data_IF_881894372073
#
_entry.id   IF_881894372073
#
_cell.length_a   1.000
_cell.length_b   1.000
_cell.length_c   1.000
_cell.angle_alpha   90.00
_cell.angle_beta   90.00
_cell.angle_gamma   90.00
#
_symmetry.space_group_name_H-M   'P 1'
#
loop_
_entity.id
_entity.type
_entity.pdbx_description
1 polymer ?
#
# COMPACT_ATOMS: atom_id res chain seq x y z
N UNK A 1 39.12 -13.43 34.00
CA UNK A 1 37.95 -12.08 33.78
C UNK A 1 37.72 -12.75 32.45
N UNK A 2 38.18 -12.71 30.99
CA UNK A 2 38.19 -12.44 29.80
C UNK A 2 36.27 -14.03 29.70
N UNK A 3 36.53 -14.63 30.43
CA UNK A 3 35.50 -15.77 30.11
C UNK A 3 33.70 -15.15 30.76
N UNK A 4 34.28 -14.19 32.16
CA UNK A 4 32.97 -13.30 32.75
C UNK A 4 32.12 -12.56 31.62
N UNK A 5 33.13 -11.87 31.05
CA UNK A 5 32.85 -10.86 29.87
C UNK A 5 31.89 -11.43 28.25
N UNK A 6 32.77 -12.74 27.88
CA UNK A 6 31.89 -13.41 27.04
C UNK A 6 30.67 -13.83 27.71
N UNK A 7 29.91 -14.45 28.37
CA UNK A 7 28.67 -14.98 29.13
C UNK A 7 28.10 -13.54 29.45
N UNK A 8 28.55 -12.56 29.22
CA UNK A 8 27.69 -11.15 29.38
C UNK A 8 27.43 -10.61 28.44
N UNK A 9 27.93 -10.48 27.27
CA UNK A 9 27.95 -10.01 25.81
C UNK A 9 26.55 -10.94 25.35
N UNK A 10 27.07 -12.66 25.49
CA UNK A 10 25.71 -13.83 25.06
C UNK A 10 24.66 -13.33 25.52
N UNK A 11 24.46 -13.45 26.97
CA UNK A 11 23.29 -12.65 27.45
C UNK A 11 22.42 -11.22 26.95
N UNK A 12 23.57 -10.33 26.83
CA UNK A 12 23.09 -9.07 26.05
C UNK A 12 22.09 -9.60 24.71
N UNK A 13 23.27 -9.81 23.78
CA UNK A 13 22.59 -10.36 22.68
C UNK A 13 21.16 -11.31 22.67
N UNK A 14 21.73 -11.77 22.96
CA UNK A 14 20.51 -12.69 23.19
C UNK A 14 18.69 -12.30 23.83
N UNK A 15 19.06 -11.45 25.32
CA UNK A 15 17.73 -10.52 25.33
C UNK A 15 17.31 -9.42 24.31
N UNK A 16 18.55 -8.91 23.54
CA UNK A 16 17.91 -7.67 22.31
C UNK A 16 17.73 -8.86 21.47
N UNK A 17 17.52 -10.05 20.63
CA UNK A 17 17.04 -10.70 19.90
C UNK A 17 15.58 -11.17 20.27
N UNK A 18 15.41 -11.40 21.67
CA UNK A 18 13.81 -11.51 22.41
C UNK A 18 13.85 -10.33 22.20
N UNK A 19 13.71 -9.11 23.07
CA UNK A 19 13.01 -7.90 22.53
C UNK A 19 12.59 -7.52 21.20
N UNK A 20 13.57 -7.90 20.43
CA UNK A 20 12.99 -7.71 18.84
C UNK A 20 12.18 -8.60 18.57
N UNK A 21 11.90 -9.88 18.99
CA UNK A 21 10.47 -10.57 18.85
C UNK A 21 9.51 -10.59 19.02
N UNK A 22 9.52 -10.17 20.57
CA UNK A 22 8.11 -9.80 20.97
C UNK A 22 8.05 -8.39 20.81
N UNK A 23 8.27 -7.44 20.33
CA UNK A 23 7.64 -6.62 19.56
C UNK A 23 7.08 -6.52 18.58
N UNK A 24 7.57 -7.43 17.28
CA UNK A 24 6.83 -7.80 16.24
C UNK A 24 5.44 -8.62 16.46
N UNK A 25 5.62 -9.19 17.80
CA UNK A 25 4.11 -9.77 17.95
C UNK A 25 3.40 -9.18 18.69
N UNK A 26 3.36 -8.09 19.35
CA UNK A 26 2.49 -7.08 19.97
C UNK A 26 1.91 -6.10 18.72
N UNK A 27 2.49 -6.74 17.39
CA UNK A 27 1.71 -5.78 16.20
C UNK A 27 0.96 -6.47 15.20
N UNK A 28 1.43 -7.68 15.97
CA UNK A 28 0.27 -9.13 14.81
C UNK A 28 -1.07 -9.26 15.33
N UNK A 29 -1.60 -8.03 14.55
CA UNK A 29 -2.90 -8.10 14.41
C UNK A 29 -4.29 -7.16 15.13
N UNK A 30 -3.28 -5.84 15.08
CA UNK A 30 -4.26 -4.54 15.12
C UNK A 30 -4.13 -3.93 14.00
N UNK A 31 -5.61 -3.87 13.76
CA UNK A 31 -5.79 -3.02 12.07
C UNK A 31 -4.85 -1.96 11.91
N UNK A 32 -4.47 -2.05 10.80
CA UNK A 32 -3.60 -0.72 10.02
C UNK A 32 -4.12 0.30 9.21
N UNK A 33 -4.14 1.35 9.47
CA UNK A 33 -4.90 2.22 8.40
C UNK A 33 -3.94 2.74 7.26
N UNK A 34 -4.25 2.28 6.64
CA UNK A 34 -2.84 2.59 4.95
C UNK A 34 -3.45 3.61 4.08
N UNK A 35 -4.67 4.52 3.90
CA UNK A 35 -5.03 5.56 3.34
C UNK A 35 -4.90 6.94 4.38
N UNK A 36 -4.00 7.82 4.25
CA UNK A 36 -4.13 9.43 4.93
C UNK A 36 -5.26 10.12 4.12
N UNK A 37 -6.09 10.13 3.89
CA UNK A 37 -7.52 11.09 3.45
C UNK A 37 -7.81 11.76 4.82
N UNK A 38 -8.23 12.49 5.17
CA UNK A 38 -8.47 13.29 6.19
C UNK A 38 -10.70 12.55 6.26
N UNK A 39 -11.06 12.08 7.38
CA UNK A 39 -12.16 11.96 6.79
C UNK A 39 -12.68 10.38 7.20
N UNK A 40 -13.68 10.39 6.86
CA UNK A 40 -14.34 9.12 6.46
C UNK A 40 -14.86 8.93 4.86
N UNK A 41 -14.01 8.96 4.02
CA UNK A 41 -13.55 8.67 2.58
C UNK A 41 -14.19 7.69 2.08
N UNK A 42 -15.15 7.10 1.48
CA UNK A 42 -14.89 5.42 1.49
C UNK A 42 -14.02 5.05 0.38
N UNK A 43 -13.35 4.19 1.19
CA UNK A 43 -12.07 3.42 0.34
C UNK A 43 -12.75 2.00 0.26
N UNK A 44 -13.29 1.45 -0.95
CA UNK A 44 -13.53 0.36 -1.34
C UNK A 44 -12.83 -0.41 -2.28
N UNK A 45 -12.81 -1.84 -2.67
CA UNK A 45 -12.47 -2.71 -3.74
C UNK A 45 -11.37 -2.38 -3.90
N UNK A 46 -10.71 -2.63 -2.53
CA UNK A 46 -9.15 -2.79 -2.46
C UNK A 46 -8.39 -4.16 -3.02
N UNK A 47 -7.32 -3.67 -3.59
CA UNK A 47 -6.04 -4.69 -4.10
C UNK A 47 -4.73 -4.19 -3.34
N UNK A 48 -3.77 -5.59 -3.23
CA UNK A 48 -2.63 -5.55 -2.72
C UNK A 48 -1.92 -6.27 -3.33
N UNK A 49 -0.39 -5.36 -3.34
CA UNK A 49 0.77 -6.23 -3.62
C UNK A 49 1.70 -6.17 -3.12
N UNK A 50 2.62 -7.03 -3.23
CA UNK A 50 3.87 -7.11 -2.76
C UNK A 50 5.31 -6.83 -3.96
N UNK A 51 6.30 -5.81 -3.84
CA UNK A 51 6.96 -5.55 -4.92
C UNK A 51 8.28 -6.41 -4.19
N UNK A 52 8.57 -7.67 -5.21
CA UNK A 52 9.77 -8.50 -4.81
C UNK A 52 11.15 -8.43 -5.04
N UNK A 53 11.01 -6.73 -5.60
CA UNK A 53 12.65 -6.46 -5.80
C UNK A 53 12.76 -5.50 -4.54
N UNK A 54 11.69 -4.84 -3.87
CA UNK A 54 12.24 -3.90 -3.46
C UNK A 54 11.64 -4.52 -1.86
N UNK A 55 12.48 -5.05 -0.85
CA UNK A 55 12.14 -5.40 0.22
C UNK A 55 11.41 -4.39 1.44
N UNK A 56 9.74 -5.01 2.08
CA UNK A 56 9.34 -4.43 2.84
C UNK A 56 8.46 -2.83 2.17
N UNK A 57 8.18 -2.84 0.38
CA UNK A 57 7.39 -2.04 -0.16
C UNK A 57 6.64 -3.10 -0.15
N UNK A 58 5.41 -2.00 -0.35
CA UNK A 58 3.56 -2.51 -0.62
C UNK A 58 3.13 -1.72 -1.16
N UNK A 59 1.86 -2.10 -2.11
CA UNK A 59 0.91 -0.78 -2.71
C UNK A 59 -0.33 -1.40 -2.91
N UNK A 60 -1.03 -0.49 -2.41
CA UNK A 60 -2.42 -0.93 -1.92
C UNK A 60 -3.07 -0.35 -3.31
N UNK A 61 -3.99 -0.10 -3.89
CA UNK A 61 -5.04 0.26 -4.80
C UNK A 61 -6.39 -0.14 -4.86
N UNK A 62 -6.89 1.60 -4.99
CA UNK A 62 -8.35 1.20 -4.01
C UNK A 62 -9.48 2.30 -4.94
N UNK A 63 -10.90 1.49 -4.83
CA UNK A 63 -11.63 3.29 -5.55
C UNK A 63 -11.84 4.19 -4.27
N UNK A 64 -11.19 5.38 -4.40
CA UNK A 64 -11.59 6.67 -3.89
C UNK A 64 -12.77 7.43 -4.40
N UNK A 65 -13.46 7.27 -3.11
CA UNK A 65 -14.61 7.72 -3.26
C UNK A 65 -14.72 9.20 -2.60
N UNK A 66 -14.55 10.49 -2.90
CA UNK A 66 -14.47 11.78 -2.62
C UNK A 66 -15.80 12.12 -1.89
N UNK A 67 -16.82 11.50 -2.06
CA UNK A 67 -18.38 11.95 -3.33
C UNK A 67 -19.39 11.03 -1.87
N UNK A 68 -18.78 10.70 -0.60
CA UNK A 68 -19.72 10.63 0.62
C UNK A 68 -21.03 11.96 0.67
N UNK A 69 -22.24 11.05 0.89
CA UNK A 69 -23.71 11.61 0.18
C UNK A 69 -23.43 12.85 -0.64
N UNK A 70 -23.17 12.63 -2.10
CA UNK A 70 -23.02 13.92 -2.48
C UNK A 70 -22.20 13.59 -4.21
N UNK A 71 -21.67 12.72 -5.06
CA UNK A 71 -21.64 12.12 -6.12
C UNK A 71 -20.67 13.10 -7.08
N UNK A 72 -19.62 12.40 -7.53
CA UNK A 72 -18.87 13.32 -8.49
C UNK A 72 -17.16 13.21 -8.26
N UNK A 73 -16.42 12.17 -8.73
CA UNK A 73 -14.77 12.18 -9.04
C UNK A 73 -14.32 10.65 -8.35
N UNK A 74 -15.02 9.48 -9.13
CA UNK A 74 -14.46 8.51 -8.48
C UNK A 74 -12.69 8.14 -9.27
N UNK A 75 -11.55 8.38 -8.16
CA UNK A 75 -10.58 7.97 -8.47
C UNK A 75 -9.79 6.89 -7.83
N UNK A 76 -9.00 6.34 -8.35
CA UNK A 76 -8.68 5.20 -7.63
C UNK A 76 -7.23 5.99 -6.99
N UNK A 77 -7.35 5.91 -5.76
CA UNK A 77 -6.05 5.98 -4.57
C UNK A 77 -5.14 5.07 -4.71
N UNK A 78 -4.07 5.12 -4.64
CA UNK A 78 -2.73 4.19 -4.23
C UNK A 78 -2.25 4.56 -2.97
N UNK A 79 -1.43 3.61 -1.75
CA UNK A 79 -0.76 3.64 -0.80
C UNK A 79 0.06 3.22 -1.08
N UNK A 80 1.44 3.61 -0.74
CA UNK A 80 2.27 3.04 -0.38
C UNK A 80 3.04 2.94 0.79
N UNK A 81 4.39 1.72 0.97
CA UNK A 81 4.88 1.82 2.54
C UNK A 81 6.44 1.69 2.01
N UNK A 82 7.51 1.99 2.65
CA UNK A 82 8.53 0.87 2.03
C UNK A 82 9.49 0.38 3.13
N UNK A 83 8.51 0.09 4.50
CA UNK A 83 8.93 -0.09 5.92
C UNK A 83 8.13 -1.49 6.21
N UNK A 84 7.18 -1.82 5.49
CA UNK A 84 6.83 -3.10 5.42
C UNK A 84 5.26 -3.12 6.21
N UNK A 85 4.74 -1.51 5.62
CA UNK A 85 3.51 -0.84 6.21
C UNK A 85 3.55 -0.41 7.34
N UNK A 86 4.68 -0.11 8.25
CA UNK A 86 4.55 0.78 9.52
C UNK A 86 4.16 2.19 9.56
N UNK A 87 4.46 2.75 7.90
CA UNK A 87 4.35 4.35 7.37
C UNK A 87 4.05 4.16 6.35
N UNK A 88 3.03 5.38 5.80
CA UNK A 88 2.39 4.92 4.42
C UNK A 88 1.80 6.24 3.63
N UNK A 89 2.19 6.32 2.69
CA UNK A 89 2.10 7.90 1.82
C UNK A 89 1.08 7.36 0.81
N UNK A 90 0.12 8.16 0.09
CA UNK A 90 -0.20 8.16 -0.69
C UNK A 90 -0.41 9.21 -2.43
N UNK A 91 -0.97 8.45 -3.36
CA UNK A 91 -0.71 9.16 -4.67
C UNK A 91 -2.09 9.15 -5.14
N UNK A 92 -2.77 9.06 -6.40
CA UNK A 92 -3.53 8.69 -7.39
C UNK A 92 -3.00 8.36 -8.44
N UNK A 93 -3.71 7.60 -9.37
CA UNK A 93 -3.37 7.35 -10.65
C UNK A 93 -4.24 8.78 -11.73
N UNK A 94 -3.46 8.86 -12.61
CA UNK A 94 -3.70 9.99 -13.53
C UNK A 94 -5.41 9.37 -13.93
N UNK A 95 -6.24 10.67 -13.89
CA UNK A 95 -7.59 10.53 -14.79
C UNK A 95 -7.70 9.98 -16.14
N UNK A 96 -8.54 8.97 -16.67
CA UNK A 96 -8.67 8.62 -18.01
C UNK A 96 -9.75 9.11 -18.40
N UNK A 97 -10.63 9.01 -18.00
CA UNK A 97 -12.49 9.86 -18.49
C UNK A 97 -13.10 10.14 -17.25
N UNK A 98 -12.39 10.60 -15.79
CA UNK A 98 -12.86 11.04 -14.29
C UNK A 98 -13.96 10.51 -13.64
N UNK A 99 -13.98 8.94 -14.32
CA UNK A 99 -14.54 8.12 -13.53
C UNK A 99 -13.62 7.06 -13.52
N UNK A 100 -13.15 6.33 -12.64
CA UNK A 100 -12.38 5.13 -12.19
C UNK A 100 -12.68 4.24 -11.47
N UNK A 101 -12.42 3.09 -11.63
CA UNK A 101 -13.19 1.68 -10.43
C UNK A 101 -12.23 1.21 -11.09
N UNK A 102 -12.72 0.00 -10.20
CA UNK A 102 -12.35 -1.35 -9.96
C UNK A 102 -10.59 -1.98 -9.79
N UNK A 103 -9.73 -1.36 -9.06
CA UNK A 103 -8.43 -1.91 -9.47
C UNK A 103 -7.70 -2.65 -8.87
N UNK A 104 -6.79 -3.21 -9.81
CA UNK A 104 -6.46 -4.43 -9.25
C UNK A 104 -4.53 -4.24 -9.18
N UNK A 105 -3.60 -4.55 -8.73
CA UNK A 105 -2.53 -3.77 -8.24
C UNK A 105 -1.69 -5.07 -8.23
N UNK A 106 -0.48 -4.91 -9.05
CA UNK A 106 0.46 -6.25 -9.00
C UNK A 106 2.03 -5.83 -9.47
N UNK A 107 3.06 -6.41 -9.35
CA UNK A 107 4.49 -6.01 -9.33
C UNK A 107 4.97 -7.13 -10.09
N UNK A 108 6.07 -7.12 -11.07
CA UNK A 108 7.23 -7.74 -11.84
C UNK A 108 8.18 -7.81 -10.23
N UNK A 109 9.07 -8.73 -11.46
CA UNK A 109 10.49 -9.64 -10.62
C UNK A 109 11.33 -8.24 -10.44
N UNK A 110 11.14 -7.29 -11.54
CA UNK A 110 11.81 -5.66 -11.66
C UNK A 110 11.87 -4.92 -10.87
N UNK A 111 10.50 -4.56 -10.39
CA UNK A 111 9.83 -3.94 -9.50
C UNK A 111 9.25 -2.65 -9.69
N UNK A 112 8.85 -2.96 -11.18
CA UNK A 112 7.68 -2.34 -11.94
C UNK A 112 5.87 -2.72 -11.42
N UNK A 113 5.78 -1.63 -10.82
CA UNK A 113 4.30 -1.49 -10.24
C UNK A 113 3.24 -1.30 -11.38
N UNK A 114 2.18 -2.33 -11.58
CA UNK A 114 1.54 -2.39 -12.13
C UNK A 114 -0.14 -1.91 -11.37
N UNK A 115 -1.28 -0.95 -11.35
CA UNK A 115 -2.22 -0.80 -11.36
C UNK A 115 -3.04 -0.78 -12.60
N UNK A 116 -3.75 -1.95 -12.79
CA UNK A 116 -5.01 -2.03 -14.02
C UNK A 116 -6.28 -1.30 -13.26
N UNK A 117 -7.17 -0.54 -13.50
CA UNK A 117 -8.35 -0.18 -13.43
C UNK A 117 -9.68 -0.08 -14.57
N UNK A 118 -10.52 0.36 -14.22
CA UNK A 118 -11.73 0.69 -15.60
C UNK A 118 -11.72 1.96 -15.52
N UNK A 119 -11.97 2.95 -16.81
CA UNK A 119 -12.41 4.52 -16.74
C UNK A 119 -13.02 4.54 -17.68
N UNK A 120 -14.33 5.29 -17.41
CA UNK A 120 -15.24 5.53 -17.95
C UNK A 120 -15.73 7.17 -17.78
N UNK A 121 -16.61 7.54 -18.94
CA UNK A 121 -17.27 8.96 -18.70
C UNK A 121 -18.92 8.42 -18.58
N UNK A 122 -20.22 9.16 -17.62
CA UNK A 122 -20.70 8.93 -17.52
C UNK A 122 -21.47 7.80 -17.41
N UNK A 123 -22.30 6.66 -17.94
CA UNK A 123 -22.71 5.43 -17.49
C UNK A 123 -21.92 4.90 -18.62
N UNK A 124 -21.86 3.11 -18.27
CA UNK A 124 -21.08 2.08 -18.97
C UNK A 124 -21.17 1.73 -20.42
N UNK A 125 -21.89 2.60 -21.00
CA UNK A 125 -22.17 2.58 -22.50
C UNK A 125 -21.70 3.74 -23.70
N UNK A 126 -21.15 4.85 -22.90
CA UNK A 126 -20.08 5.45 -23.58
C UNK A 126 -18.76 5.40 -23.92
N UNK A 127 -17.88 6.78 -23.39
CA UNK A 127 -16.60 6.45 -23.59
C UNK A 127 -15.85 5.54 -22.26
N UNK A 128 -15.35 4.36 -22.92
CA UNK A 128 -14.93 3.73 -21.83
C UNK A 128 -13.99 2.95 -21.96
N UNK A 129 -12.64 2.15 -20.99
CA UNK A 129 -11.93 0.71 -21.17
C UNK A 129 -11.61 -0.02 -19.74
N UNK A 130 -10.45 -0.13 -19.95
CA UNK A 130 -9.42 -0.91 -19.25
C UNK A 130 -8.24 -0.18 -19.15
N UNK A 131 -7.85 0.31 -18.78
CA UNK A 131 -6.47 1.11 -18.28
C UNK A 131 -5.50 0.32 -17.47
N UNK A 132 -3.88 0.86 -17.63
CA UNK A 132 -2.87 0.39 -16.84
C UNK A 132 -2.11 1.32 -16.40
N UNK A 133 -2.16 1.81 -15.59
CA UNK A 133 -0.70 2.77 -15.04
C UNK A 133 0.71 1.81 -14.92
N UNK A 134 1.43 2.85 -14.65
CA UNK A 134 2.93 1.92 -13.92
C UNK A 134 3.48 2.37 -13.55
N UNK A 135 4.47 1.72 -12.31
CA UNK A 135 5.04 2.69 -11.60
C UNK A 135 6.62 2.13 -11.24
N UNK A 136 7.54 2.81 -11.15
CA UNK A 136 8.98 2.22 -11.13
C UNK A 136 9.94 2.75 -10.01
N UNK A 137 9.09 3.32 -9.05
CA UNK A 137 9.41 3.59 -8.02
C UNK A 137 8.40 3.63 -6.61
N UNK A 138 8.09 2.29 -7.18
CA UNK A 138 7.67 1.82 -5.70
C UNK A 138 6.16 2.17 -5.00
N UNK A 139 5.47 2.94 -6.38
CA UNK A 139 3.68 3.21 -6.12
C UNK A 139 4.12 5.11 -5.75
N UNK A 140 5.04 5.95 -6.15
CA UNK A 140 4.74 7.11 -6.11
C UNK A 140 4.48 7.68 -6.85
N UNK A 141 4.69 7.48 -8.34
CA UNK A 141 4.48 7.95 -9.78
C UNK A 141 4.27 7.36 -10.57
#
# INVERSE_FOLDING_TARGET
MRQKQIKMLQIVCMNFAFCILFAGLLWAGADVRVNQDPGFLLQNEASITINPFTPGNLVVAYNEDPSGPGGMGQGIGISYTFDGGVMWGDTHVAEVWNIEGDPSVDADLNGTIFAGFMSYNGFFTDTNGIYVAFSNDGGLT
#
